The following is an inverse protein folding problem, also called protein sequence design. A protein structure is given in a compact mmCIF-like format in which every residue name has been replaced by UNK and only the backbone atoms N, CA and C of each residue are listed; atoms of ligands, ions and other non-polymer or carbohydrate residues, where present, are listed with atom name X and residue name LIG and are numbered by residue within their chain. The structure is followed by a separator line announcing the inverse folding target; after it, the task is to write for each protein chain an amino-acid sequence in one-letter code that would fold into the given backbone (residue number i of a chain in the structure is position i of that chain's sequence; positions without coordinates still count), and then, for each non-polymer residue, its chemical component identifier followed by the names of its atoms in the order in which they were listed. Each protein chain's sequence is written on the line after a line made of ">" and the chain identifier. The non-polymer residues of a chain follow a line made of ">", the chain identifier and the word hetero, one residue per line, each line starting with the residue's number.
data_IF_767444477757
#
_entry.id   IF_767444477757
#
_cell.length_a   1.000
_cell.length_b   1.000
_cell.length_c   1.000
_cell.angle_alpha   90.00
_cell.angle_beta   90.00
_cell.angle_gamma   90.00
#
_symmetry.space_group_name_H-M   'P 1'
#
loop_
_entity.id
_entity.type
_entity.pdbx_description
1 polymer ?
#
# COMPACT_ATOMS: atom_id res chain seq x y z
N UNK A 1 9.14 -10.77 -11.62
CA UNK A 1 8.48 -11.26 -11.24
C UNK A 1 7.79 -10.85 -9.56
N UNK A 2 8.67 -11.42 -8.55
CA UNK A 2 7.80 -11.19 -7.04
C UNK A 2 7.45 -9.76 -6.86
N UNK A 3 8.55 -8.82 -7.55
CA UNK A 3 8.56 -7.08 -6.87
C UNK A 3 7.47 -6.53 -7.86
N UNK A 4 6.80 -7.22 -9.41
CA UNK A 4 5.62 -6.74 -9.65
C UNK A 4 4.63 -7.15 -9.28
N UNK A 5 4.42 -7.98 -8.60
CA UNK A 5 3.35 -8.74 -8.19
C UNK A 5 2.97 -8.00 -6.69
N UNK A 6 3.73 -7.67 -6.35
CA UNK A 6 3.87 -6.78 -4.88
C UNK A 6 3.31 -5.41 -5.38
N UNK A 7 4.01 -4.70 -6.52
CA UNK A 7 3.87 -3.27 -6.61
C UNK A 7 2.08 -2.94 -7.58
N UNK A 8 1.54 -4.14 -7.92
CA UNK A 8 0.37 -4.71 -8.21
C UNK A 8 -0.58 -4.49 -7.72
N UNK A 9 -0.24 -5.15 -6.10
CA UNK A 9 -0.94 -5.13 -4.66
C UNK A 9 -1.17 -3.90 -4.39
N UNK A 10 0.08 -2.89 -4.70
CA UNK A 10 0.18 -1.59 -3.21
C UNK A 10 -0.72 -0.66 -4.56
N UNK A 11 -1.07 -0.97 -5.58
CA UNK A 11 -1.72 -0.22 -6.88
C UNK A 11 -2.84 -0.38 -6.36
N UNK A 12 -3.70 -1.50 -6.63
CA UNK A 12 -4.73 -2.22 -6.05
C UNK A 12 -5.36 -1.34 -4.91
N UNK A 13 -4.62 -1.25 -3.76
CA UNK A 13 -5.14 -1.61 -2.56
C UNK A 13 -4.72 0.54 -2.27
N UNK A 14 -3.84 0.86 -3.34
CA UNK A 14 -4.23 2.58 -3.26
C UNK A 14 -5.37 2.89 -3.28
N UNK A 15 -5.65 2.43 -5.12
CA UNK A 15 -7.16 2.93 -5.55
C UNK A 15 -8.02 2.35 -4.88
N UNK A 16 -8.10 1.44 -3.74
CA UNK A 16 -9.28 0.93 -2.90
C UNK A 16 -9.19 1.62 -2.01
N UNK A 17 -7.83 1.81 -0.59
CA UNK A 17 -7.88 3.42 -0.06
C UNK A 17 -8.09 4.24 -0.44
N UNK A 18 -8.34 5.07 -1.92
CA UNK A 18 -8.78 6.29 -2.55
C UNK A 18 -10.12 6.40 -2.37
N UNK A 19 -11.04 5.24 -3.07
CA UNK A 19 -12.14 5.46 -2.97
C UNK A 19 -12.56 5.34 -1.74
N UNK A 20 -12.16 4.41 -0.31
CA UNK A 20 -12.45 4.78 1.35
C UNK A 20 -12.48 6.17 1.72
N UNK A 21 -11.26 6.76 1.83
CA UNK A 21 -10.65 7.93 1.86
C UNK A 21 -12.95 8.93 0.95
N UNK A 22 -12.35 8.81 -0.19
CA UNK A 22 -13.97 9.59 -0.97
C UNK A 22 -15.48 9.28 -0.44
N UNK A 23 -15.30 7.85 0.56
CA UNK A 23 -16.63 7.70 0.80
C UNK A 23 -16.81 8.27 2.39
N UNK A 24 -15.55 7.49 3.42
CA UNK A 24 -15.34 7.60 4.48
C UNK A 24 -14.68 9.21 5.44
N UNK A 25 -13.94 8.94 4.29
CA UNK A 25 -13.11 10.63 4.68
C UNK A 25 -11.36 9.92 5.24
N UNK A 26 -10.94 11.13 4.90
CA UNK A 26 -9.26 10.35 6.05
C UNK A 26 -9.45 10.14 7.15
N UNK A 27 -10.27 10.60 8.07
CA UNK A 27 -10.25 10.40 9.56
C UNK A 27 -10.61 8.96 9.74
N UNK A 28 -11.85 8.19 9.03
CA UNK A 28 -12.44 7.03 9.68
C UNK A 28 -11.28 6.04 9.68
N UNK A 29 -11.27 5.33 10.85
CA UNK A 29 -10.75 4.14 11.35
C UNK A 29 -10.39 3.50 10.12
N UNK A 30 -10.94 2.98 9.19
CA UNK A 30 -11.57 2.27 8.26
C UNK A 30 -10.10 2.74 6.84
N UNK A 31 -10.10 3.93 6.41
CA UNK A 31 -9.17 4.87 6.26
C UNK A 31 -7.62 4.31 6.63
N UNK A 32 -7.92 4.56 7.49
CA UNK A 32 -6.73 4.42 8.29
C UNK A 32 -5.70 2.95 8.90
N UNK A 33 -6.75 2.35 9.08
CA UNK A 33 -6.68 0.63 8.69
C UNK A 33 -6.03 0.24 7.27
N UNK A 34 -6.92 1.14 6.21
CA UNK A 34 -6.19 0.72 5.27
C UNK A 34 -4.58 1.10 4.39
N UNK A 35 -4.98 2.50 5.13
CA UNK A 35 -3.20 3.26 4.72
C UNK A 35 -2.38 2.38 5.39
N UNK A 36 -2.53 1.85 6.90
CA UNK A 36 -1.25 1.47 7.41
C UNK A 36 -0.46 0.18 6.82
N UNK A 37 -2.03 -0.51 5.84
CA UNK A 37 -1.38 -2.09 5.39
C UNK A 37 -1.30 -1.84 4.48
N UNK A 38 -1.53 -0.66 3.24
CA UNK A 38 -0.49 -0.33 2.04
C UNK A 38 0.90 0.43 2.62
N UNK A 39 0.73 1.20 3.04
CA UNK A 39 2.23 1.03 4.23
C UNK A 39 3.11 0.33 4.17
N UNK A 40 2.22 -0.48 5.33
CA UNK A 40 3.29 -2.03 5.23
C UNK A 40 4.21 -2.62 4.24
N UNK A 41 3.03 -3.18 3.11
CA UNK A 41 3.20 -3.12 1.43
C UNK A 41 4.47 -2.43 1.30
N UNK A 42 4.14 -1.04 0.76
CA UNK A 42 5.25 -0.18 0.65
C UNK A 42 6.43 -0.55 1.34
N UNK A 43 6.69 -0.56 2.37
CA UNK A 43 7.91 -0.79 2.87
C UNK A 43 8.50 -2.04 2.77
N UNK A 44 7.50 -3.02 2.39
CA UNK A 44 7.96 -5.30 2.09
C UNK A 44 8.83 -4.26 0.40
N UNK A 45 8.28 -3.90 -0.10
CA UNK A 45 8.60 -3.01 -1.58
C UNK A 45 9.32 -2.81 -1.44
N UNK A 46 9.65 -1.96 -0.98
CA UNK A 46 11.50 -0.92 -0.98
C UNK A 46 12.25 -1.62 -0.25
N UNK A 47 11.87 -2.78 0.79
CA UNK A 47 12.65 -3.80 1.65
C UNK A 47 13.11 -4.44 0.48
N UNK A 48 12.92 -5.13 -0.31
CA UNK A 48 13.05 -5.97 -1.70
C UNK A 48 13.90 -5.11 -2.40
N UNK A 49 13.46 -3.63 -2.70
CA UNK A 49 14.33 -3.05 -3.73
C UNK A 49 15.80 -2.82 -3.56
N UNK A 50 15.45 -2.39 -1.76
CA UNK A 50 16.81 -1.90 -1.51
C UNK A 50 18.01 -2.99 -1.49
N UNK A 51 17.40 -4.22 -0.68
CA UNK A 51 18.13 -5.06 -0.27
C UNK A 51 18.63 -5.84 -1.37
N UNK A 52 18.84 -5.26 -2.57
CA UNK A 52 19.32 -5.73 -3.69
C UNK A 52 20.49 -4.94 -4.14
N UNK A 53 21.18 -4.13 -3.51
CA UNK A 53 22.12 -3.53 -3.58
C UNK A 53 23.15 -3.41 -2.35
N UNK A 54 23.69 -4.72 -2.34
CA UNK A 54 24.87 -5.57 -1.53
C UNK A 54 25.32 -6.32 -2.45
#
# INVERSE_FOLDING_TARGET
>A
MMKENLLHEIEEKRKELLKIVMTNGMTSHITIQHSQQLDSLLLEYQKLSLGNTQ
#
